data_IF_501903677719
#
_entry.id   IF_501903677719
#
_cell.length_a   1.000
_cell.length_b   1.000
_cell.length_c   1.000
_cell.angle_alpha   90.00
_cell.angle_beta   90.00
_cell.angle_gamma   90.00
#
_symmetry.space_group_name_H-M   'P 1'
#
loop_
_entity.id
_entity.type
_entity.pdbx_description
1 polymer ?
#
# COMPACT_ATOMS: atom_id res chain seq x y z
N UNK A 1 -14.32 -11.22 8.87
CA UNK A 1 -12.66 -11.27 9.27
C UNK A 1 -11.90 -11.45 7.84
N UNK A 2 -11.11 -10.45 7.53
CA UNK A 2 -10.33 -10.74 5.82
C UNK A 2 -9.59 -11.57 6.13
N UNK A 3 -9.10 -12.92 5.81
CA UNK A 3 -8.63 -13.91 5.60
C UNK A 3 -7.17 -13.59 5.02
N UNK A 4 -6.37 -14.71 4.98
CA UNK A 4 -5.03 -14.55 4.26
C UNK A 4 -5.46 -14.78 2.48
N UNK A 5 -6.14 -15.76 2.27
CA UNK A 5 -6.71 -16.00 1.21
C UNK A 5 -7.56 -14.80 -0.06
N UNK A 6 -8.38 -14.61 0.89
CA UNK A 6 -9.15 -13.48 0.16
C UNK A 6 -8.28 -12.31 -0.06
N UNK A 7 -7.63 -12.27 0.95
CA UNK A 7 -6.17 -11.22 0.28
C UNK A 7 -5.66 -11.33 -1.31
N UNK A 8 -5.27 -12.79 -1.05
CA UNK A 8 -4.29 -13.07 -2.37
C UNK A 8 -5.05 -13.30 -3.41
N UNK A 9 -6.60 -13.09 -3.26
CA UNK A 9 -7.55 -13.61 -4.88
C UNK A 9 -7.96 -12.24 -5.27
N UNK A 10 -7.66 -11.39 -4.22
CA UNK A 10 -7.69 -9.48 -4.41
C UNK A 10 -6.29 -9.21 -5.32
N UNK A 11 -5.52 -9.94 -5.17
CA UNK A 11 -4.56 -9.47 -5.25
C UNK A 11 -4.29 -10.02 -6.68
N UNK A 12 -4.51 -11.65 -7.11
CA UNK A 12 -4.89 -11.79 -8.22
C UNK A 12 -5.79 -11.36 -9.53
N UNK A 13 -6.93 -10.87 -9.38
CA UNK A 13 -7.49 -10.15 -9.80
C UNK A 13 -7.13 -8.38 -10.05
N UNK A 14 -6.28 -8.25 -9.28
CA UNK A 14 -5.12 -7.07 -9.72
C UNK A 14 -4.43 -6.88 -11.22
N UNK A 15 -4.15 -8.33 -10.84
CA UNK A 15 -2.95 -8.99 -12.18
C UNK A 15 -4.16 -9.39 -13.44
N UNK A 16 -5.04 -9.91 -13.14
CA UNK A 16 -6.11 -10.06 -14.20
C UNK A 16 -6.76 -8.09 -15.12
N UNK A 17 -6.56 -7.78 -14.31
CA UNK A 17 -6.55 -6.20 -14.17
C UNK A 17 -5.45 -5.33 -14.68
N UNK A 18 -4.66 -5.96 -14.86
CA UNK A 18 -3.14 -5.19 -15.90
C UNK A 18 -2.67 -4.88 -14.77
N UNK A 19 -2.89 -4.59 -13.00
CA UNK A 19 -2.15 -4.13 -12.06
C UNK A 19 -1.08 -5.29 -11.56
N UNK A 20 0.18 -4.55 -11.36
CA UNK A 20 1.61 -5.26 -10.05
C UNK A 20 0.56 -6.10 -9.53
N UNK A 21 0.67 -7.18 -8.98
CA UNK A 21 0.86 -7.97 -7.31
C UNK A 21 1.15 -7.19 -6.47
N UNK A 22 0.12 -6.58 -4.69
CA UNK A 22 1.19 -5.30 -3.70
C UNK A 22 1.20 -6.36 -2.92
N UNK A 23 0.48 -7.53 -2.65
CA UNK A 23 0.57 -8.30 -1.85
C UNK A 23 1.77 -9.38 -1.40
N UNK A 24 2.81 -8.81 -0.46
CA UNK A 24 3.71 -8.85 -0.20
C UNK A 24 3.97 -10.53 1.25
N UNK A 25 4.14 -11.30 1.13
CA UNK A 25 4.54 -12.09 2.44
C UNK A 25 5.76 -11.85 3.14
N UNK A 26 5.76 -10.94 4.58
CA UNK A 26 6.61 -10.89 4.65
C UNK A 26 7.30 -11.84 5.50
N UNK A 27 7.91 -11.55 7.08
CA UNK A 27 8.05 -12.85 7.93
C UNK A 27 7.22 -13.59 8.22
N UNK A 28 8.03 -14.88 8.31
CA UNK A 28 7.22 -15.82 8.99
C UNK A 28 8.08 -16.29 9.95
N UNK A 29 7.12 -16.38 10.76
CA UNK A 29 8.21 -16.47 12.70
C UNK A 29 7.79 -17.74 13.04
N UNK A 30 8.55 -18.90 13.59
CA UNK A 30 8.17 -20.20 13.82
C UNK A 30 8.60 -19.62 15.53
N UNK A 31 7.53 -20.50 16.54
CA UNK A 31 7.45 -19.58 17.93
C UNK A 31 8.34 -20.87 17.97
N UNK A 32 9.45 -20.46 19.55
CA UNK A 32 10.94 -21.02 19.97
C UNK A 32 9.94 -22.67 20.12
N UNK A 33 10.67 -23.11 21.22
CA UNK A 33 10.87 -24.51 21.54
C UNK A 33 9.96 -25.47 21.68
N UNK A 34 8.72 -25.10 22.54
CA UNK A 34 7.98 -25.23 23.23
C UNK A 34 6.47 -25.43 23.22
N UNK A 35 6.48 -25.14 21.95
CA UNK A 35 4.72 -25.37 21.53
C UNK A 35 4.17 -24.90 20.03
N UNK A 36 3.69 -25.81 19.55
CA UNK A 36 2.76 -25.87 18.66
C UNK A 36 3.07 -24.72 17.01
N UNK A 37 3.02 -25.74 15.86
CA UNK A 37 3.49 -25.76 14.58
C UNK A 37 2.73 -24.38 14.09
N UNK A 38 2.24 -23.24 14.95
CA UNK A 38 1.72 -22.17 14.74
C UNK A 38 2.69 -21.44 13.85
N UNK A 39 2.57 -20.77 12.56
CA UNK A 39 3.06 -20.22 11.75
C UNK A 39 2.82 -18.45 11.84
N UNK A 40 3.46 -17.48 11.88
CA UNK A 40 2.71 -16.12 11.91
C UNK A 40 3.25 -15.66 10.85
N UNK A 41 2.22 -15.58 9.79
CA UNK A 41 2.40 -14.72 8.31
C UNK A 41 1.98 -13.46 8.55
N UNK A 42 3.03 -12.14 8.54
CA UNK A 42 2.46 -10.96 8.28
C UNK A 42 2.41 -10.45 6.92
N UNK A 43 1.04 -10.19 6.44
CA UNK A 43 0.92 -9.75 5.06
C UNK A 43 1.20 -8.12 4.61
N UNK A 44 2.42 -7.95 4.09
CA UNK A 44 2.29 -6.17 4.08
C UNK A 44 1.90 -5.70 2.50
N UNK A 45 1.73 -4.41 2.33
CA UNK A 45 1.55 -3.97 0.91
C UNK A 45 2.45 -2.55 1.13
N UNK A 46 2.66 -1.79 0.43
CA UNK A 46 2.76 -0.64 -0.32
C UNK A 46 2.13 -0.14 -1.43
N UNK A 47 1.58 0.88 -1.06
CA UNK A 47 0.63 2.16 -2.14
C UNK A 47 1.59 2.41 -3.00
N UNK A 48 2.02 2.74 -3.80
CA UNK A 48 2.39 3.94 -4.94
C UNK A 48 1.62 4.83 -4.56
N UNK A 49 2.37 6.18 -4.65
CA UNK A 49 2.08 7.84 -4.45
C UNK A 49 1.30 7.82 -5.57
N UNK A 50 0.27 8.38 -6.03
CA UNK A 50 -0.63 8.59 -6.81
C UNK A 50 0.63 10.58 -6.70
N UNK A 51 0.94 10.74 -8.05
CA UNK A 51 2.07 11.85 -7.96
C UNK A 51 1.48 12.52 -9.12
N UNK A 52 0.83 13.64 -8.85
CA UNK A 52 0.33 14.26 -10.00
C UNK A 52 1.17 15.47 -10.72
N UNK A 53 2.42 15.28 -10.66
CA UNK A 53 3.51 16.11 -11.19
C UNK A 53 4.87 15.03 -11.58
N UNK A 54 5.93 15.84 -12.67
CA UNK A 54 6.75 15.10 -12.61
C UNK A 54 8.04 15.64 -11.10
N UNK A 55 8.01 14.40 -11.11
CA UNK A 55 9.44 14.45 -9.71
C UNK A 55 10.11 14.73 -10.23
N UNK A 56 11.33 15.48 -10.16
CA UNK A 56 12.73 15.59 -10.16
C UNK A 56 13.15 14.87 -8.81
N UNK A 57 14.19 14.09 -9.00
CA UNK A 57 14.60 12.82 -7.49
C UNK A 57 15.73 13.48 -6.83
N UNK A 58 15.76 14.83 -7.18
CA UNK A 58 17.07 15.24 -6.54
C UNK A 58 16.53 16.62 -5.62
N UNK A 59 15.82 16.56 -5.71
CA UNK A 59 14.91 17.07 -4.33
C UNK A 59 14.79 16.14 -2.93
N UNK A 60 15.64 16.27 -2.03
CA UNK A 60 15.39 15.59 -0.99
C UNK A 60 14.21 16.08 -0.54
N UNK A 61 13.82 14.63 -0.05
CA UNK A 61 12.08 14.92 -0.04
C UNK A 61 12.23 14.88 1.91
N UNK A 62 12.30 16.12 1.99
CA UNK A 62 12.09 16.74 3.69
C UNK A 62 10.93 16.29 4.33
N UNK A 63 10.43 15.69 5.40
CA UNK A 63 9.33 15.46 5.73
C UNK A 63 8.49 16.75 5.71
N UNK A 64 7.02 16.83 4.73
CA UNK A 64 6.20 17.56 5.25
C UNK A 64 5.91 19.22 4.43
N UNK A 65 6.21 18.86 3.08
CA UNK A 65 5.66 20.27 2.40
C UNK A 65 4.45 19.87 2.02
N UNK A 66 3.15 20.77 2.32
CA UNK A 66 1.98 20.74 2.16
C UNK A 66 1.82 21.42 0.99
N UNK A 67 1.51 19.91 -0.07
CA UNK A 67 1.02 20.13 -1.65
C UNK A 67 -0.37 20.30 -1.61
N UNK A 68 -0.76 21.30 -0.59
CA UNK A 68 -2.34 22.06 -0.77
C UNK A 68 -2.68 22.89 -1.96
N UNK A 69 -3.26 22.74 -2.57
CA UNK A 69 -3.62 23.39 -3.83
C UNK A 69 -4.13 24.94 -3.08
N UNK A 70 -3.55 26.16 -3.79
CA UNK A 70 -3.96 27.91 -3.54
C UNK A 70 -5.01 27.83 -4.60
N UNK A 71 -6.46 27.45 -4.61
CA UNK A 71 -7.24 27.39 -5.35
C UNK A 71 -8.26 28.73 -4.98
N UNK A 72 -8.06 29.84 -5.01
CA UNK A 72 -9.26 30.72 -4.76
C UNK A 72 -10.86 30.10 -5.67
N UNK A 73 -11.24 29.23 -4.62
CA UNK A 73 -12.52 28.18 -5.29
C UNK A 73 -13.59 29.69 -5.59
N UNK A 74 -14.58 29.62 -6.59
CA UNK A 74 -15.50 30.11 -6.76
C UNK A 74 -16.76 29.10 -6.79
N UNK A 75 -18.37 30.20 -6.00
CA UNK A 75 -18.91 29.24 -5.23
C UNK A 75 -20.26 29.04 -6.45
N UNK A 76 -20.40 27.87 -6.45
CA UNK A 76 -21.44 27.15 -7.72
C UNK A 76 -22.39 27.91 -8.09
N UNK A 77 -23.57 27.96 -8.84
CA UNK A 77 -24.58 28.76 -8.85
C UNK A 77 -25.39 26.68 -8.91
N UNK A 78 -26.12 27.07 -8.09
CA UNK A 78 -27.75 26.04 -7.41
C UNK A 78 -28.52 26.33 -8.43
#
# INVERSE_FOLDING_TARGET
MITLDELLERDRRREEDGFKRKIRIGRIVKPGSGGKDKIIIVPTTVEEKFVHDDIQPDQEQGEGEPTGGTGEGEEGDI
#
